data_IF_288411275711
#
_entry.id   IF_288411275711
#
_cell.length_a   1.000
_cell.length_b   1.000
_cell.length_c   1.000
_cell.angle_alpha   90.00
_cell.angle_beta   90.00
_cell.angle_gamma   90.00
#
_symmetry.space_group_name_H-M   'P 1'
#
loop_
_entity.id
_entity.type
_entity.pdbx_description
1 polymer ?
#
# COMPACT_ATOMS: atom_id res chain seq x y z
N UNK A 1 -5.30 -16.08 16.77
CA UNK A 1 -5.44 -14.57 16.15
C UNK A 1 -3.82 -13.86 16.28
N UNK A 2 -3.48 -13.82 15.25
CA UNK A 2 -2.14 -13.02 15.45
C UNK A 2 -2.51 -11.45 15.67
N UNK A 3 -1.56 -11.22 16.35
CA UNK A 3 -1.77 -9.63 16.60
C UNK A 3 -1.25 -9.19 15.92
N UNK A 4 -2.29 -8.12 14.81
CA UNK A 4 -1.39 -7.59 13.96
C UNK A 4 -0.57 -6.35 14.21
N UNK A 5 0.77 -6.60 13.83
CA UNK A 5 2.07 -5.90 13.90
C UNK A 5 1.23 -4.46 13.69
N UNK A 6 1.30 -3.61 13.94
CA UNK A 6 0.62 -2.29 13.94
C UNK A 6 2.19 -1.49 14.54
N UNK A 7 3.53 -2.07 13.72
CA UNK A 7 4.41 -1.18 14.58
C UNK A 7 3.63 0.50 15.05
N UNK A 8 4.38 0.71 16.26
CA UNK A 8 3.33 1.90 16.83
C UNK A 8 4.84 2.97 16.53
N UNK A 9 4.89 3.45 14.83
CA UNK A 9 6.28 4.09 14.61
C UNK A 9 5.42 5.13 14.35
N UNK A 10 5.58 6.05 15.60
CA UNK A 10 5.93 7.38 15.85
C UNK A 10 5.82 8.42 14.26
N UNK A 11 6.73 7.88 13.85
CA UNK A 11 7.82 8.68 12.43
C UNK A 11 8.10 7.24 11.52
N UNK A 12 7.10 7.41 10.41
CA UNK A 12 7.20 6.51 9.45
C UNK A 12 7.75 6.89 8.22
N UNK A 13 8.51 8.39 8.41
CA UNK A 13 9.37 9.07 7.09
C UNK A 13 10.51 7.83 6.70
N UNK A 14 10.68 6.80 7.56
CA UNK A 14 12.01 6.46 7.73
C UNK A 14 11.95 5.08 7.20
N UNK A 15 10.44 4.78 6.65
CA UNK A 15 9.82 3.29 6.86
C UNK A 15 10.31 2.76 4.94
N UNK A 16 10.37 1.96 4.94
CA UNK A 16 10.31 1.07 3.75
C UNK A 16 9.12 0.68 3.79
N UNK A 17 8.35 1.40 2.32
CA UNK A 17 7.31 0.61 1.00
C UNK A 17 7.60 -0.22 0.75
N UNK A 18 6.86 -1.06 0.14
CA UNK A 18 6.87 -1.98 -0.99
C UNK A 18 5.67 -1.90 -2.08
N UNK A 19 5.65 -1.39 -3.14
CA UNK A 19 4.99 -0.97 -3.96
C UNK A 19 4.99 -2.13 -5.11
N UNK A 20 4.02 -2.43 -5.89
CA UNK A 20 3.90 -2.76 -7.24
C UNK A 20 3.60 -1.93 -8.41
N UNK A 21 4.66 -2.30 -9.28
CA UNK A 21 4.19 -1.07 -11.02
C UNK A 21 4.00 -1.91 -11.65
N UNK A 22 2.86 -1.63 -12.55
CA UNK A 22 2.98 -2.34 -13.83
C UNK A 22 3.01 -1.27 -14.91
N UNK A 23 3.73 -2.02 -16.20
CA UNK A 23 4.19 -1.37 -17.47
C UNK A 23 4.42 -2.17 -18.50
N UNK A 24 4.18 -1.61 -19.82
CA UNK A 24 4.34 -2.42 -21.09
C UNK A 24 5.77 -2.70 -21.06
N UNK A 25 6.34 -3.84 -21.65
CA UNK A 25 7.29 -4.12 -21.67
C UNK A 25 8.38 -3.50 -22.69
N UNK A 26 7.73 -2.70 -24.25
CA UNK A 26 8.26 -2.48 -24.60
C UNK A 26 8.54 -0.39 -24.31
N UNK A 27 7.98 -0.22 -23.18
CA UNK A 27 8.26 0.99 -22.49
C UNK A 27 9.24 0.70 -21.27
N UNK A 28 9.68 -0.51 -20.83
CA UNK A 28 10.18 -0.40 -19.77
C UNK A 28 11.80 -0.58 -20.30
N UNK A 29 12.34 -0.29 -21.22
CA UNK A 29 14.06 -0.03 -21.91
C UNK A 29 14.07 1.65 -21.51
N UNK A 30 12.85 2.51 -21.84
CA UNK A 30 13.13 3.58 -21.80
C UNK A 30 13.12 4.09 -20.14
N UNK A 31 12.31 3.46 -19.63
CA UNK A 31 12.29 3.84 -17.79
C UNK A 31 13.51 3.22 -17.13
N UNK A 32 13.99 2.21 -17.45
CA UNK A 32 15.63 1.59 -16.81
C UNK A 32 16.74 2.78 -17.34
N UNK A 33 16.52 3.64 -18.67
CA UNK A 33 17.43 4.31 -19.17
C UNK A 33 17.37 5.34 -18.30
N UNK A 34 16.31 5.88 -17.57
CA UNK A 34 16.08 7.14 -17.10
C UNK A 34 17.06 7.05 -15.46
N UNK A 35 16.02 5.77 -15.11
CA UNK A 35 16.30 5.51 -13.32
C UNK A 35 18.02 5.29 -13.54
N UNK A 36 18.24 4.48 -14.35
CA UNK A 36 20.17 3.91 -14.07
C UNK A 36 21.28 5.11 -13.84
N UNK A 37 20.60 6.28 -14.25
CA UNK A 37 21.73 7.30 -14.32
C UNK A 37 21.10 8.29 -12.66
N UNK A 38 20.16 7.94 -12.16
CA UNK A 38 19.57 9.07 -10.78
C UNK A 38 20.69 8.21 -9.65
N UNK A 39 20.66 9.27 -8.72
CA UNK A 39 21.93 8.57 -7.16
C UNK A 39 20.34 7.80 -6.73
N UNK A 40 19.75 8.51 -7.03
CA UNK A 40 17.97 7.74 -6.13
C UNK A 40 17.39 7.20 -7.31
N UNK A 41 17.41 6.08 -7.43
CA UNK A 41 16.85 5.53 -8.71
C UNK A 41 15.12 5.02 -8.51
N UNK A 42 15.41 4.76 -6.95
CA UNK A 42 13.35 4.41 -6.42
C UNK A 42 12.71 5.73 -6.41
N UNK A 43 13.16 6.72 -5.78
CA UNK A 43 12.40 7.79 -5.52
C UNK A 43 12.11 8.45 -7.55
N UNK A 44 13.23 8.61 -8.58
CA UNK A 44 13.31 9.27 -10.03
C UNK A 44 11.98 7.99 -10.12
N UNK A 45 12.28 6.63 -10.77
CA UNK A 45 11.12 5.41 -10.65
C UNK A 45 9.83 5.64 -10.32
N UNK A 46 9.56 6.62 -9.10
CA UNK A 46 8.44 6.73 -8.76
C UNK A 46 7.81 7.69 -8.93
N UNK A 47 8.38 9.06 -9.51
CA UNK A 47 7.98 10.53 -10.23
C UNK A 47 8.11 10.03 -11.54
N UNK A 48 8.74 9.62 -12.64
CA UNK A 48 8.89 10.31 -13.67
C UNK A 48 8.25 8.67 -14.34
N UNK A 49 7.32 7.89 -14.09
CA UNK A 49 7.29 6.81 -14.65
C UNK A 49 5.53 6.90 -15.50
N UNK A 50 4.75 7.41 -16.56
CA UNK A 50 3.63 7.07 -16.73
C UNK A 50 3.40 5.39 -16.26
N UNK A 51 2.48 5.08 -15.27
CA UNK A 51 1.94 3.64 -15.45
C UNK A 51 0.69 3.14 -16.50
N UNK A 52 0.83 2.14 -16.49
CA UNK A 52 -0.01 1.36 -18.12
C UNK A 52 -0.27 0.13 -17.21
N UNK A 53 -0.98 0.53 -16.49
CA UNK A 53 -1.90 -1.09 -15.95
C UNK A 53 -3.42 -1.44 -17.20
N UNK A 54 -3.32 -2.83 -17.16
CA UNK A 54 -4.09 -3.21 -18.36
C UNK A 54 -5.52 -2.69 -17.58
N UNK A 55 -6.18 -2.35 -18.66
CA UNK A 55 -7.83 -2.13 -18.45
C UNK A 55 -9.00 -3.03 -18.29
N UNK A 56 -8.22 -4.14 -18.53
CA UNK A 56 -9.23 -5.24 -19.43
C UNK A 56 -9.74 -6.29 -17.94
N UNK A 57 -8.80 -6.12 -17.28
CA UNK A 57 -8.90 -7.24 -16.04
C UNK A 57 -7.87 -8.52 -16.45
N UNK A 58 -7.49 -8.16 -17.01
CA UNK A 58 -6.02 -9.47 -17.25
C UNK A 58 -5.06 -9.67 -16.41
N UNK A 59 -5.08 -8.68 -15.49
CA UNK A 59 -3.86 -8.69 -14.12
C UNK A 59 -4.39 -8.88 -13.01
N UNK A 60 -4.01 -10.13 -12.35
CA UNK A 60 -4.42 -10.55 -11.23
C UNK A 60 -2.63 -10.38 -10.12
N UNK A 61 -2.85 -10.37 -8.84
CA UNK A 61 -1.68 -10.44 -7.83
C UNK A 61 -2.12 -11.35 -6.90
N UNK A 62 -1.96 -12.42 -6.62
CA UNK A 62 -1.85 -13.54 -5.17
C UNK A 62 -0.93 -13.17 -4.80
N UNK A 63 -0.99 -13.44 -3.72
CA UNK A 63 -0.43 -12.89 -2.10
C UNK A 63 -0.98 -13.99 -1.49
N UNK A 64 -0.08 -14.30 -0.31
CA UNK A 64 -0.10 -15.02 1.25
C UNK A 64 -0.71 -14.32 2.27
N UNK A 65 -1.95 -14.09 2.42
CA UNK A 65 -2.55 -13.21 3.94
C UNK A 65 -2.95 -14.62 4.73
N UNK A 66 -2.82 -14.44 6.17
CA UNK A 66 -2.89 -15.22 7.31
C UNK A 66 -3.09 -16.95 6.69
N UNK A 67 -1.61 -17.27 6.20
CA UNK A 67 -1.76 -18.48 5.52
C UNK A 67 -3.16 -18.47 4.18
N UNK A 68 -3.53 -17.98 3.63
CA UNK A 68 -4.29 -18.15 2.72
C UNK A 68 -4.15 -17.39 1.59
N UNK A 69 -3.94 -18.03 0.46
CA UNK A 69 -3.84 -17.58 -1.04
C UNK A 69 -4.89 -16.25 -1.12
N UNK A 70 -4.52 -15.13 -1.29
CA UNK A 70 -5.92 -14.24 -2.17
C UNK A 70 -5.21 -13.75 -3.20
N UNK A 71 -6.37 -13.63 -4.30
CA UNK A 71 -6.09 -12.90 -5.45
C UNK A 71 -6.82 -11.39 -5.74
N UNK A 72 -5.73 -10.57 -6.12
CA UNK A 72 -6.68 -9.08 -5.99
C UNK A 72 -6.17 -8.60 -7.37
N UNK A 73 -7.82 -8.64 -8.46
CA UNK A 73 -7.55 -7.90 -9.73
C UNK A 73 -6.89 -6.60 -9.42
N UNK A 74 -5.98 -6.21 -10.59
CA UNK A 74 -5.10 -5.55 -10.91
C UNK A 74 -6.01 -4.18 -12.42
N UNK A 75 -6.45 -4.78 -12.09
CA UNK A 75 -7.54 -3.47 -13.50
C UNK A 75 -8.10 -2.51 -12.86
N UNK A 76 -8.26 -0.83 -12.50
CA UNK A 76 -9.22 -0.01 -12.62
C UNK A 76 -10.28 -0.86 -12.48
N UNK A 77 -11.49 -0.51 -11.66
CA UNK A 77 -11.75 1.14 -10.99
C UNK A 77 -11.11 0.56 -9.70
N UNK A 78 -10.31 -0.54 -9.46
CA UNK A 78 -10.00 -1.42 -7.73
C UNK A 78 -8.52 -0.52 -7.44
N UNK A 79 -7.40 -0.03 -8.44
CA UNK A 79 -6.33 0.75 -8.40
C UNK A 79 -6.35 1.31 -9.29
N UNK A 80 -5.83 2.94 -8.95
CA UNK A 80 -4.34 3.20 -7.81
C UNK A 80 -4.62 4.32 -7.09
N UNK A 81 -4.22 4.10 -6.09
CA UNK A 81 -3.72 5.21 -5.29
C UNK A 81 -3.52 6.22 -6.02
N UNK A 82 -3.43 7.44 -5.58
CA UNK A 82 -2.78 8.91 -5.62
C UNK A 82 -1.67 8.40 -6.65
N UNK A 83 -0.69 7.96 -5.60
CA UNK A 83 0.82 7.51 -6.22
C UNK A 83 0.81 6.37 -7.30
N UNK A 84 0.17 5.93 -8.05
CA UNK A 84 -0.22 5.25 -9.19
C UNK A 84 0.01 3.81 -9.22
N UNK A 85 1.40 3.65 -8.31
CA UNK A 85 1.18 2.27 -7.69
C UNK A 85 0.38 1.36 -6.78
N UNK A 86 0.35 0.14 -6.97
CA UNK A 86 -0.37 -0.49 -5.78
C UNK A 86 0.67 -0.81 -4.58
N UNK A 87 0.38 -0.30 -3.19
CA UNK A 87 1.05 -0.65 -2.32
C UNK A 87 0.91 -1.78 -1.71
N UNK A 88 1.53 -2.69 -1.52
CA UNK A 88 1.84 -4.00 -0.73
C UNK A 88 2.28 -3.97 0.26
N UNK A 89 2.99 -3.02 0.91
CA UNK A 89 3.59 -3.06 2.31
C UNK A 89 2.47 -4.17 3.75
N UNK A 90 1.18 -3.62 3.22
CA UNK A 90 0.33 -4.30 4.34
C UNK A 90 0.54 -5.84 4.44
N UNK A 91 0.83 -6.76 3.02
CA UNK A 91 0.90 -7.42 3.01
C UNK A 91 2.53 -8.49 3.06
N UNK A 92 3.34 -7.34 3.40
CA UNK A 92 4.50 -7.92 4.06
C UNK A 92 4.87 -8.50 5.22
N UNK A 93 5.39 -10.01 5.72
CA UNK A 93 5.87 -10.05 7.12
C UNK A 93 7.02 -10.13 7.07
N UNK A 94 7.78 -10.67 8.46
CA UNK A 94 9.14 -10.95 8.77
C UNK A 94 9.34 -11.87 7.95
N UNK A 95 10.52 -12.13 7.38
CA UNK A 95 11.06 -13.40 6.42
C UNK A 95 10.59 -13.63 5.09
N UNK A 96 10.19 -14.46 4.65
CA UNK A 96 10.18 -14.88 2.93
C UNK A 96 8.73 -14.89 2.58
N UNK A 97 8.56 -13.52 1.78
CA UNK A 97 7.48 -13.05 0.88
C UNK A 97 7.40 -13.58 -0.24
N UNK A 98 6.36 -14.40 -0.68
CA UNK A 98 5.98 -14.72 -1.92
C UNK A 98 4.74 -13.64 -2.75
N UNK A 99 5.02 -13.13 -4.03
CA UNK A 99 3.99 -12.23 -4.41
C UNK A 99 3.84 -13.46 -5.91
N UNK A 100 2.91 -13.72 -6.47
CA UNK A 100 2.44 -13.99 -7.52
C UNK A 100 1.55 -13.02 -8.54
N UNK A 101 2.44 -12.75 -9.63
CA UNK A 101 1.69 -12.13 -10.65
C UNK A 101 1.05 -13.08 -11.79
N UNK A 102 -0.38 -12.94 -11.68
CA UNK A 102 -0.80 -13.86 -12.89
C UNK A 102 -1.51 -13.07 -14.12
N UNK A 103 -0.97 -13.47 -15.57
CA UNK A 103 -1.52 -12.52 -16.41
C UNK A 103 -2.10 -13.67 -17.43
N UNK A 104 -3.71 -12.76 -17.72
CA UNK A 104 -4.78 -13.84 -18.70
C UNK A 104 -4.05 -13.12 -20.25
N UNK A 105 -4.55 -13.72 -20.77
CA UNK A 105 -4.29 -13.07 -22.43
C UNK A 105 -4.82 -12.02 -22.54
N UNK A 106 -4.63 -10.77 -23.22
CA UNK A 106 -3.45 -10.92 -23.58
C UNK A 106 -1.94 -10.13 -22.92
N UNK A 107 -2.29 -10.29 -21.93
CA UNK A 107 -1.60 -9.37 -20.78
C UNK A 107 0.18 -9.72 -20.68
N UNK A 108 0.57 -10.70 -21.85
CA UNK A 108 1.85 -10.86 -22.30
C UNK A 108 2.95 -9.97 -22.76
N UNK A 109 2.41 -8.60 -22.49
CA UNK A 109 2.54 -7.39 -23.20
C UNK A 109 3.32 -6.38 -22.14
N UNK A 110 2.87 -6.43 -20.59
CA UNK A 110 3.27 -6.26 -19.59
C UNK A 110 4.18 -7.07 -18.61
N UNK A 111 4.94 -5.60 -17.76
CA UNK A 111 6.19 -5.87 -16.82
C UNK A 111 6.09 -5.65 -15.53
N UNK A 112 5.68 -6.67 -14.81
CA UNK A 112 5.41 -6.13 -13.18
C UNK A 112 6.42 -6.08 -12.43
N UNK A 113 6.83 -4.68 -11.63
CA UNK A 113 8.19 -4.41 -11.15
C UNK A 113 7.67 -4.55 -9.56
N UNK A 114 8.18 -4.55 -8.70
CA UNK A 114 8.20 -4.56 -7.40
C UNK A 114 9.56 -4.11 -6.54
N UNK A 115 9.31 -3.04 -5.78
CA UNK A 115 10.17 -2.26 -5.71
C UNK A 115 9.84 -1.89 -4.29
N UNK A 116 11.37 -1.37 -3.17
CA UNK A 116 11.11 -0.62 -2.17
C UNK A 116 11.62 0.90 -2.06
N UNK A 117 10.58 1.41 -1.45
CA UNK A 117 11.01 3.27 -1.13
C UNK A 117 10.42 3.34 -0.16
N UNK A 118 11.13 5.06 0.13
CA UNK A 118 10.54 5.43 1.04
C UNK A 118 8.89 5.96 0.89
N UNK A 119 8.01 5.81 1.82
CA UNK A 119 6.58 6.67 1.78
C UNK A 119 6.32 7.70 1.24
N UNK A 120 5.95 7.79 0.03
CA UNK A 120 5.12 9.07 -0.93
C UNK A 120 4.88 9.94 -0.04
N UNK A 121 4.02 10.99 -0.04
CA UNK A 121 3.48 12.17 0.62
C UNK A 121 2.27 11.58 0.59
N UNK A 122 1.25 10.76 -0.34
CA UNK A 122 0.31 10.55 -0.23
C UNK A 122 0.04 9.37 0.74
N UNK A 123 0.48 8.45 0.92
CA UNK A 123 0.89 7.41 1.82
C UNK A 123 0.71 7.50 3.31
N UNK A 124 2.15 8.69 3.19
CA UNK A 124 1.93 9.77 4.80
C UNK A 124 1.02 10.12 5.57
N UNK A 125 -0.03 11.33 4.28
CA UNK A 125 -0.87 12.02 4.31
C UNK A 125 -2.12 10.82 4.83
N UNK A 126 -2.44 8.94 4.00
CA UNK A 126 -3.25 8.38 4.01
C UNK A 126 -3.13 7.73 5.64
N UNK A 127 -1.29 7.78 6.03
CA UNK A 127 -1.62 6.97 7.14
C UNK A 127 -2.18 8.28 8.74
N UNK A 128 -1.61 9.69 8.09
CA UNK A 128 -1.81 10.71 8.76
C UNK A 128 -3.69 10.85 9.43
N UNK A 129 -4.23 10.58 8.00
CA UNK A 129 -5.93 10.58 8.38
C UNK A 129 -6.08 9.34 9.21
N UNK A 130 -5.82 8.22 8.89
CA UNK A 130 -6.27 6.99 9.98
C UNK A 130 -5.56 7.16 11.06
N UNK A 131 -4.61 7.76 11.46
CA UNK A 131 -4.12 7.97 12.83
C UNK A 131 -5.35 8.63 13.81
N UNK A 132 -5.52 10.29 12.81
CA UNK A 132 -7.01 10.68 13.21
C UNK A 132 -7.77 10.33 14.08
N UNK A 133 -8.89 9.85 12.04
CA UNK A 133 -9.80 8.62 12.82
C UNK A 133 -9.97 7.93 13.89
N UNK A 134 -9.04 7.23 13.96
CA UNK A 134 -8.44 6.32 15.54
C UNK A 134 -8.82 6.61 16.51
N UNK A 135 -8.07 8.00 16.80
CA UNK A 135 -7.99 8.90 17.63
C UNK A 135 -9.58 9.17 18.08
N UNK A 136 -10.29 10.46 17.10
CA UNK A 136 -11.68 10.43 17.29
C UNK A 136 -12.59 9.12 17.74
N UNK A 137 -12.20 8.10 16.63
CA UNK A 137 -13.06 6.91 17.35
C UNK A 137 -12.76 6.48 19.20
N UNK A 138 -11.38 6.40 19.07
CA UNK A 138 -11.16 6.50 20.73
C UNK A 138 -11.45 7.48 21.76
N UNK A 139 -11.67 8.41 21.06
CA UNK A 139 -12.37 9.52 22.20
C UNK A 139 -13.58 9.55 21.85
N UNK A 140 -14.75 8.89 21.30
CA UNK A 140 -16.23 8.43 20.99
C UNK A 140 -16.42 7.80 22.16
N UNK A 141 -15.60 6.38 22.08
CA UNK A 141 -15.68 5.37 22.81
C UNK A 141 -15.35 5.72 24.66
N UNK A 142 -14.57 6.15 24.91
CA UNK A 142 -14.39 6.90 26.42
C UNK A 142 -15.61 8.16 26.50
N UNK A 143 -16.13 8.62 25.69
CA UNK A 143 -17.42 9.75 26.10
C UNK A 143 -18.61 8.31 26.18
N UNK A 144 -18.67 7.42 25.24
CA UNK A 144 -19.70 6.89 25.91
C UNK A 144 -19.61 5.39 26.78
N UNK A 145 -18.71 5.13 27.40
CA UNK A 145 -18.67 4.99 28.81
C UNK A 145 -17.96 5.70 29.71
N UNK A 146 -18.45 7.09 30.00
CA UNK A 146 -17.99 7.76 31.01
C UNK A 146 -19.34 7.33 31.81
N UNK A 147 -19.09 7.44 33.51
CA UNK A 147 -19.66 6.80 34.52
C UNK A 147 -20.82 7.99 34.59
N UNK A 148 -21.76 7.91 34.56
CA UNK A 148 -23.35 8.67 35.01
C UNK A 148 -22.91 9.55 36.14
N UNK A 149 -22.92 10.49 36.22
CA UNK A 149 -22.75 11.41 37.59
C UNK A 149 -23.94 11.47 38.07
N UNK A 150 -23.97 10.87 39.05
CA UNK A 150 -25.12 10.33 40.37
C UNK A 150 -25.24 11.57 40.79
N UNK A 151 -26.32 12.23 41.09
CA UNK A 151 -26.36 13.25 42.04
C UNK A 151 -26.55 12.56 43.56
N UNK A 152 -25.46 13.06 44.35
CA UNK A 152 -25.79 12.70 45.59
C UNK A 152 -26.41 14.28 46.39
N UNK A 153 -27.72 13.47 46.85
CA UNK A 153 -28.69 14.26 47.13
C UNK A 153 -28.43 14.50 49.17
N UNK A 154 -27.71 15.54 49.48
CA UNK A 154 -27.32 15.52 51.05
C UNK A 154 -28.74 16.41 51.37
N UNK A 155 -29.79 14.72 52.55
CA UNK A 155 -30.86 15.05 53.29
C UNK A 155 -30.46 16.11 54.66
#
# INVERSE_FOLDING_TARGET
>A
MHPNIYYFIRDITNAASVSLACYRSKDMAEILSVVGTSPDPASEFVNSCPQTWPTDGSLSVGMFYNGKRQFIPLAPPLLPTHDRFLDVSQFVHEGDNTFEVEFGPPAKIYTCILFAHHPTQTQLADVAMRRKSKALWAQQLSSCFRPLEIPTFVF
#
